data_IF_706824057560
#
_entry.id   IF_706824057560
#
_cell.length_a   1.000
_cell.length_b   1.000
_cell.length_c   1.000
_cell.angle_alpha   90.00
_cell.angle_beta   90.00
_cell.angle_gamma   90.00
#
_symmetry.space_group_name_H-M   'P 1'
#
loop_
_entity.id
_entity.type
_entity.pdbx_description
1 polymer ?
#
# COMPACT_ATOMS: atom_id res chain seq x y z
N UNK A 1 23.44 -24.57 -12.31
CA UNK A 1 23.07 -24.18 -10.88
C UNK A 1 23.41 -23.55 -10.50
N UNK A 2 22.47 -22.58 -9.71
CA UNK A 2 23.20 -21.85 -9.05
C UNK A 2 24.25 -21.90 -7.82
N UNK A 3 24.83 -20.84 -7.79
CA UNK A 3 26.31 -20.86 -6.76
C UNK A 3 25.97 -19.43 -5.56
N UNK A 4 26.83 -19.40 -4.79
CA UNK A 4 26.79 -18.42 -3.94
C UNK A 4 28.43 -18.63 -3.59
N UNK A 5 29.05 -17.24 -3.45
CA UNK A 5 30.04 -17.30 -3.03
C UNK A 5 30.20 -17.01 -1.44
N UNK A 6 31.24 -17.69 -0.34
CA UNK A 6 31.42 -17.70 0.50
C UNK A 6 32.75 -17.03 1.02
N UNK A 7 32.28 -15.82 1.93
CA UNK A 7 33.77 -15.31 2.52
C UNK A 7 33.91 -15.21 3.78
N UNK A 8 34.94 -15.02 4.48
CA UNK A 8 35.54 -15.59 5.97
C UNK A 8 34.74 -13.68 6.65
N UNK A 9 35.24 -14.03 7.82
CA UNK A 9 34.86 -12.44 8.80
C UNK A 9 35.56 -11.37 8.06
N UNK A 10 37.06 -11.80 7.64
CA UNK A 10 37.79 -10.65 6.98
C UNK A 10 37.53 -10.09 5.42
N UNK A 11 36.35 -10.90 5.14
CA UNK A 11 35.75 -10.20 3.72
C UNK A 11 36.83 -10.72 2.41
N UNK A 12 37.49 -11.88 2.55
CA UNK A 12 38.20 -12.85 1.63
C UNK A 12 37.73 -14.46 1.02
N UNK A 13 37.45 -14.40 -0.26
CA UNK A 13 36.48 -15.16 -0.68
C UNK A 13 37.49 -17.25 -0.29
N UNK A 14 36.04 -17.53 0.05
CA UNK A 14 36.72 -19.06 0.85
C UNK A 14 36.44 -19.84 -0.45
N UNK A 15 35.46 -20.00 -0.89
CA UNK A 15 34.83 -21.04 -1.64
C UNK A 15 33.88 -20.73 -2.22
N UNK A 16 33.13 -21.62 -3.14
CA UNK A 16 31.94 -21.58 -3.62
C UNK A 16 30.57 -22.82 -3.36
N UNK A 17 29.54 -22.06 -2.82
CA UNK A 17 28.52 -23.18 -2.14
C UNK A 17 27.44 -23.16 -3.41
N UNK A 18 27.09 -24.68 -3.47
CA UNK A 18 25.98 -24.90 -4.37
C UNK A 18 24.85 -24.45 -3.76
N UNK A 19 23.80 -23.69 -4.56
CA UNK A 19 22.34 -23.39 -3.61
C UNK A 19 21.03 -24.23 -3.94
N UNK A 20 20.43 -24.71 -3.26
CA UNK A 20 19.38 -25.57 -3.82
C UNK A 20 18.65 -25.15 -4.82
N UNK A 21 18.13 -26.28 -6.14
CA UNK A 21 17.30 -25.49 -6.95
C UNK A 21 15.83 -25.52 -6.36
N UNK A 22 15.34 -26.04 -5.53
CA UNK A 22 14.23 -25.81 -5.51
C UNK A 22 13.85 -24.30 -4.57
N UNK A 23 14.92 -23.54 -4.54
CA UNK A 23 14.13 -22.21 -3.88
C UNK A 23 14.90 -21.11 -4.90
N UNK A 24 16.18 -21.40 -5.64
CA UNK A 24 17.04 -20.71 -6.40
C UNK A 24 17.19 -20.76 -7.70
N UNK A 25 16.57 -21.66 -8.04
CA UNK A 25 16.05 -22.36 -9.54
C UNK A 25 14.51 -22.16 -9.98
N UNK A 26 13.87 -21.50 -9.57
CA UNK A 26 11.84 -21.47 -9.09
C UNK A 26 11.80 -20.63 -10.65
N UNK A 27 11.40 -21.38 -12.07
CA UNK A 27 10.59 -20.61 -13.11
C UNK A 27 8.91 -20.72 -12.96
N UNK A 28 8.64 -19.47 -13.27
CA UNK A 28 7.65 -18.81 -13.35
C UNK A 28 7.14 -18.37 -14.55
N UNK A 29 6.13 -18.29 -14.86
CA UNK A 29 5.75 -17.72 -16.31
C UNK A 29 6.16 -16.05 -16.56
N UNK A 30 5.32 -15.49 -14.86
CA UNK A 30 4.90 -13.65 -15.02
C UNK A 30 6.06 -13.54 -13.67
N UNK A 31 7.59 -13.51 -13.68
CA UNK A 31 8.02 -13.61 -12.58
C UNK A 31 7.71 -11.56 -11.57
N UNK A 32 7.66 -10.70 -12.98
CA UNK A 32 7.45 -9.49 -12.33
C UNK A 32 6.45 -8.75 -12.37
N UNK A 33 5.03 -9.64 -12.73
CA UNK A 33 3.78 -9.29 -12.16
C UNK A 33 3.38 -9.72 -10.76
N UNK A 34 4.03 -10.88 -10.88
CA UNK A 34 3.72 -11.58 -8.74
C UNK A 34 4.54 -10.87 -8.04
N UNK A 35 5.96 -10.19 -8.68
CA UNK A 35 6.63 -9.59 -7.46
C UNK A 35 5.76 -8.19 -7.29
N UNK A 36 5.76 -7.68 -8.42
CA UNK A 36 4.76 -6.18 -8.07
C UNK A 36 3.55 -6.54 -7.72
N UNK A 37 2.76 -7.32 -8.02
CA UNK A 37 1.19 -7.47 -6.66
C UNK A 37 1.88 -7.95 -5.37
N UNK A 38 2.83 -8.80 -5.27
CA UNK A 38 3.32 -8.75 -3.47
C UNK A 38 3.88 -7.61 -3.06
N UNK A 39 4.48 -6.93 -3.78
CA UNK A 39 5.54 -5.46 -3.01
C UNK A 39 4.32 -4.79 -2.91
N UNK A 40 3.32 -4.60 -4.05
CA UNK A 40 2.36 -3.14 -3.44
C UNK A 40 1.04 -3.46 -2.57
N UNK A 41 1.10 -5.01 -2.54
CA UNK A 41 0.05 -5.61 -1.41
C UNK A 41 1.22 -5.06 -0.13
N UNK A 42 2.14 -5.41 -0.06
CA UNK A 42 3.30 -4.96 1.31
C UNK A 42 3.10 -3.53 1.56
N UNK A 43 3.28 -2.89 0.64
CA UNK A 43 3.22 -1.38 0.58
C UNK A 43 2.06 -0.99 1.40
N UNK A 44 0.94 -1.58 0.91
CA UNK A 44 -0.55 -0.99 0.55
C UNK A 44 -0.98 -1.65 2.51
N UNK A 45 -0.39 -2.27 3.22
CA UNK A 45 -0.34 -3.27 4.73
C UNK A 45 0.37 -2.46 5.12
N UNK A 46 1.48 -1.71 4.86
CA UNK A 46 1.97 -0.91 5.77
C UNK A 46 1.20 0.70 6.34
N UNK A 47 0.24 0.95 5.38
CA UNK A 47 -0.64 2.08 5.33
C UNK A 47 -1.52 2.54 6.44
N UNK A 48 -1.32 2.90 7.74
CA UNK A 48 -2.17 2.95 8.57
C UNK A 48 -4.10 3.35 8.41
N UNK A 49 -3.77 4.84 7.66
CA UNK A 49 -4.95 4.43 7.08
C UNK A 49 -6.21 5.88 7.95
N UNK A 50 -5.46 6.34 8.90
CA UNK A 50 -6.02 7.79 9.82
C UNK A 50 -6.68 8.56 9.66
N UNK A 51 -6.02 9.30 8.34
CA UNK A 51 -6.47 10.57 7.47
C UNK A 51 -8.13 10.58 7.77
N UNK A 52 -8.22 11.78 8.01
CA UNK A 52 -9.65 11.96 8.07
C UNK A 52 -10.34 13.29 8.28
N UNK A 53 -10.99 13.82 6.99
CA UNK A 53 -11.73 14.81 7.20
C UNK A 53 -13.50 15.31 7.78
N UNK A 54 -13.62 16.26 8.31
CA UNK A 54 -14.97 16.88 8.58
C UNK A 54 -15.94 16.41 7.50
N UNK A 55 -16.73 15.77 7.12
CA UNK A 55 -17.78 16.06 6.21
C UNK A 55 -19.28 16.92 6.84
N UNK A 56 -19.82 17.18 5.85
CA UNK A 56 -21.36 17.69 6.53
C UNK A 56 -21.53 17.24 7.65
N UNK A 57 -22.30 16.04 8.22
CA UNK A 57 -22.90 15.52 9.68
C UNK A 57 -21.89 15.74 10.58
N UNK A 58 -20.60 15.34 10.55
CA UNK A 58 -19.60 15.70 11.59
C UNK A 58 -19.05 17.02 11.76
N UNK A 59 -19.36 17.90 11.26
CA UNK A 59 -19.20 19.39 11.25
C UNK A 59 -19.85 20.09 12.24
N UNK A 60 -19.54 20.73 13.41
CA UNK A 60 -20.21 21.38 14.25
C UNK A 60 -21.36 22.27 13.88
N UNK A 61 -22.70 22.51 14.88
CA UNK A 61 -23.13 23.41 14.25
C UNK A 61 -24.34 22.89 13.95
N UNK A 62 -25.78 23.63 13.35
CA UNK A 62 -27.01 23.70 13.78
C UNK A 62 -27.52 23.26 11.58
N UNK A 63 -28.56 22.05 12.00
CA UNK A 63 -28.81 21.62 10.67
C UNK A 63 -30.37 22.59 10.33
N UNK A 64 -30.27 23.80 10.96
CA UNK A 64 -31.77 24.53 10.97
C UNK A 64 -31.46 25.46 9.16
N UNK A 65 -32.60 25.26 8.42
CA UNK A 65 -32.21 26.51 7.24
C UNK A 65 -32.56 27.76 7.93
N UNK A 66 -31.40 28.45 6.83
CA UNK A 66 -30.61 29.49 7.77
C UNK A 66 -31.75 30.59 7.54
N UNK A 67 -32.99 30.82 6.25
CA UNK A 67 -33.56 31.56 6.20
C UNK A 67 -34.81 30.85 5.19
N UNK A 68 -35.85 31.26 5.38
CA UNK A 68 -36.72 31.32 3.95
C UNK A 68 -36.38 30.70 2.86
N UNK A 69 -36.96 30.07 1.95
CA UNK A 69 -36.68 29.39 0.74
C UNK A 69 -36.53 30.72 -0.33
N UNK A 70 -37.51 31.54 -0.16
CA UNK A 70 -38.12 32.76 -1.20
C UNK A 70 -38.59 33.83 -0.51
N UNK A 71 -38.57 35.32 -1.01
CA UNK A 71 -39.37 36.44 -0.75
C UNK A 71 -37.77 36.87 0.43
N UNK A 72 -36.51 36.90 0.31
CA UNK A 72 -35.61 37.09 0.94
C UNK A 72 -34.58 38.12 -0.28
N UNK A 73 -34.47 38.32 -1.29
CA UNK A 73 -33.64 38.51 -2.29
C UNK A 73 -32.21 37.84 -2.15
N UNK A 74 -31.92 36.99 -1.27
CA UNK A 74 -30.85 36.03 -1.40
C UNK A 74 -30.78 35.04 -2.21
N UNK A 75 -29.40 34.21 -2.37
CA UNK A 75 -29.11 33.16 -3.04
C UNK A 75 -30.15 32.28 -2.13
N UNK A 76 -30.51 31.25 -2.53
CA UNK A 76 -31.35 30.10 -1.37
C UNK A 76 -30.23 28.97 -1.31
N UNK A 77 -30.40 28.81 0.25
CA UNK A 77 -29.17 28.38 1.24
C UNK A 77 -30.02 27.38 2.10
N UNK A 78 -29.08 26.71 2.26
CA UNK A 78 -30.07 25.32 3.59
C UNK A 78 -29.34 25.40 4.87
N UNK A 79 -28.82 24.54 5.20
CA UNK A 79 -27.45 24.24 6.68
C UNK A 79 -26.28 25.04 6.61
N UNK A 80 -25.99 25.24 7.88
CA UNK A 80 -24.79 26.42 7.97
C UNK A 80 -23.25 25.47 7.82
N UNK A 81 -24.05 23.96 8.28
CA UNK A 81 -22.95 23.11 7.83
C UNK A 81 -22.06 22.64 6.29
N UNK A 82 -22.95 23.40 5.38
CA UNK A 82 -22.89 23.15 3.60
C UNK A 82 -21.45 23.56 3.75
N UNK A 83 -21.52 22.62 2.47
CA UNK A 83 -19.77 22.92 1.63
C UNK A 83 -19.64 23.89 1.13
N UNK A 84 -20.71 24.78 0.85
CA UNK A 84 -20.41 26.14 0.10
C UNK A 84 -19.99 26.97 1.56
N UNK A 85 -20.03 26.83 2.45
CA UNK A 85 -20.14 27.69 3.53
C UNK A 85 -18.40 27.65 3.84
N UNK A 86 -18.24 28.74 4.74
CA UNK A 86 -17.27 29.38 5.51
C UNK A 86 -17.31 28.24 6.64
N UNK A 87 -16.39 27.44 7.02
CA UNK A 87 -16.33 26.75 8.18
C UNK A 87 -17.50 24.84 8.15
N UNK A 88 -17.99 25.01 6.84
CA UNK A 88 -18.53 24.09 6.37
C UNK A 88 -18.16 22.72 6.14
N UNK A 89 -18.86 21.65 6.10
CA UNK A 89 -18.00 20.14 5.86
C UNK A 89 -17.61 20.17 4.62
N UNK A 90 -16.62 19.51 4.48
CA UNK A 90 -16.22 18.83 3.18
C UNK A 90 -16.57 17.90 2.11
N UNK A 91 -17.01 18.21 1.25
CA UNK A 91 -17.78 17.30 -0.22
C UNK A 91 -16.65 16.46 -0.43
N UNK A 92 -17.32 14.81 -0.69
CA UNK A 92 -15.72 14.23 -0.79
C UNK A 92 -15.28 14.01 0.31
N UNK A 93 -14.94 14.65 1.63
CA UNK A 93 -14.53 14.14 2.95
C UNK A 93 -13.83 12.76 2.99
N UNK A 94 -12.69 12.70 3.29
CA UNK A 94 -11.54 11.34 3.67
C UNK A 94 -11.80 10.76 4.82
N UNK A 95 -12.57 9.75 4.85
CA UNK A 95 -12.77 9.10 5.75
C UNK A 95 -11.49 8.00 6.15
N UNK A 96 -11.43 7.74 7.54
CA UNK A 96 -10.45 6.57 7.69
C UNK A 96 -10.99 5.24 7.14
N UNK A 97 -9.47 4.73 6.31
CA UNK A 97 -9.77 3.36 5.63
C UNK A 97 -8.92 2.49 5.71
N UNK A 98 -9.51 1.16 5.99
CA UNK A 98 -8.45 0.01 6.08
C UNK A 98 -7.95 -0.50 4.37
N UNK A 99 -6.53 0.17 4.55
CA UNK A 99 -6.12 -0.96 3.65
C UNK A 99 -5.65 -2.04 3.80
N UNK A 100 -5.36 -2.77 4.45
CA UNK A 100 -5.03 -4.17 4.33
C UNK A 100 -5.98 -5.29 3.52
N UNK A 101 -5.03 -5.64 2.68
CA UNK A 101 -5.58 -6.97 1.88
C UNK A 101 -4.71 -8.09 1.98
N UNK A 102 -5.45 -9.49 2.42
CA UNK A 102 -4.66 -10.57 2.61
C UNK A 102 -4.25 -10.93 1.09
N UNK A 103 -2.71 -11.52 1.23
CA UNK A 103 -2.28 -12.30 0.07
C UNK A 103 -1.70 -13.43 0.41
N UNK A 104 -2.50 -15.16 -0.27
CA UNK A 104 -2.19 -16.21 0.36
C UNK A 104 -0.79 -16.45 0.59
N UNK A 105 -0.31 -17.26 2.00
CA UNK A 105 0.73 -17.52 2.06
C UNK A 105 1.95 -17.92 1.07
N UNK A 106 1.06 -18.87 0.14
CA UNK A 106 1.65 -19.51 -1.07
C UNK A 106 2.27 -18.58 -1.56
N UNK A 107 1.65 -17.69 -2.61
CA UNK A 107 2.02 -16.91 -3.16
C UNK A 107 3.33 -15.73 -2.80
N UNK A 108 3.25 -15.65 -1.58
CA UNK A 108 4.42 -14.46 -0.63
C UNK A 108 5.80 -15.70 -0.83
N UNK A 109 5.28 -17.02 -0.42
CA UNK A 109 6.66 -17.87 -0.52
C UNK A 109 7.54 -18.17 -1.94
N UNK A 110 6.59 -18.19 -2.92
CA UNK A 110 7.01 -18.04 -4.15
C UNK A 110 7.10 -16.59 -4.45
N UNK A 111 6.67 -15.66 -4.40
CA UNK A 111 7.48 -14.24 -4.66
C UNK A 111 9.02 -14.49 -4.36
N UNK A 112 9.20 -14.80 -3.27
CA UNK A 112 10.40 -14.76 -2.51
C UNK A 112 11.29 -15.38 -2.86
N UNK A 113 10.87 -16.85 -3.41
CA UNK A 113 11.40 -17.84 -4.30
C UNK A 113 12.28 -17.13 -5.29
N UNK A 114 11.25 -16.35 -5.95
CA UNK A 114 11.41 -15.59 -7.63
C UNK A 114 12.69 -14.49 -7.32
N UNK A 115 12.40 -13.58 -6.11
CA UNK A 115 13.06 -12.81 -5.74
C UNK A 115 14.56 -13.45 -5.67
N UNK A 116 14.86 -14.21 -4.95
CA UNK A 116 15.99 -15.25 -5.23
C UNK A 116 16.77 -16.43 -6.07
N UNK A 117 15.85 -16.51 -6.66
CA UNK A 117 16.61 -16.75 -8.34
C UNK A 117 16.98 -16.13 -8.74
N UNK A 118 16.08 -14.59 -9.20
CA UNK A 118 17.10 -13.30 -10.20
C UNK A 118 18.43 -12.95 -9.14
N UNK A 119 18.32 -12.91 -7.87
CA UNK A 119 19.42 -12.81 -7.30
C UNK A 119 20.83 -13.34 -7.38
N UNK A 120 19.83 -14.75 -7.47
CA UNK A 120 21.55 -15.82 -7.70
C UNK A 120 21.70 -15.81 -9.30
N UNK A 121 20.81 -15.80 -10.54
CA UNK A 121 21.47 -15.49 -11.71
C UNK A 121 22.05 -14.05 -11.96
N UNK A 122 21.96 -13.53 -11.21
CA UNK A 122 23.04 -11.88 -11.23
C UNK A 122 24.64 -12.23 -10.04
N UNK A 123 24.50 -13.63 -9.70
CA UNK A 123 25.55 -13.58 -8.98
C UNK A 123 25.95 -12.39 -7.47
N UNK A 124 24.63 -12.00 -7.31
CA UNK A 124 24.35 -11.25 -6.07
C UNK A 124 24.15 -11.88 -4.72
N UNK A 125 24.70 -13.64 -4.33
CA UNK A 125 24.34 -14.03 -3.39
C UNK A 125 25.58 -14.46 -2.82
N UNK A 126 25.73 -13.71 -1.43
CA UNK A 126 26.99 -14.02 -0.38
C UNK A 126 26.74 -14.70 0.57
N UNK A 127 27.75 -15.49 0.48
CA UNK A 127 27.96 -16.45 2.69
C UNK A 127 28.78 -16.05 3.48
#
# INVERSE_FOLDING_TARGET
MATAIKFNSIGEKIDEIELPAQIFEVDVNSPKVLLNEVVTQYLLNQRQGTVQKKNRAMTAGSTRKIYRQKGTGRARQGSIRNPVRVHGGRAFAILPKNWYRPIPKKKKRLALKVALTDRARDGRIFI
#
